data_IF_196282272265
#
_entry.id   IF_196282272265
#
_cell.length_a   1.000
_cell.length_b   1.000
_cell.length_c   1.000
_cell.angle_alpha   90.00
_cell.angle_beta   90.00
_cell.angle_gamma   90.00
#
_symmetry.space_group_name_H-M   'P 1'
#
loop_
_entity.id
_entity.type
_entity.pdbx_description
1 polymer ?
#
# COMPACT_ATOMS: atom_id res chain seq x y z
N UNK A 1 35.87 19.82 16.87
CA UNK A 1 35.97 19.61 15.10
C UNK A 1 35.59 17.85 15.08
N UNK A 2 34.54 17.82 14.97
CA UNK A 2 33.90 16.44 14.71
C UNK A 2 34.12 15.98 12.91
N UNK A 3 35.27 15.19 12.34
CA UNK A 3 35.25 14.65 11.18
C UNK A 3 33.91 13.78 11.29
N UNK A 4 33.17 13.96 9.63
CA UNK A 4 32.09 12.75 9.61
C UNK A 4 32.20 11.81 9.66
N UNK A 5 32.20 10.48 9.82
CA UNK A 5 32.46 9.55 9.37
C UNK A 5 31.87 8.66 8.50
N UNK A 6 32.74 8.65 7.21
CA UNK A 6 32.68 7.91 6.29
C UNK A 6 31.85 6.83 6.16
N UNK A 7 30.94 7.04 6.52
CA UNK A 7 29.74 5.80 6.00
C UNK A 7 29.79 5.31 4.99
N UNK A 8 30.18 3.74 4.57
CA UNK A 8 30.24 3.78 3.01
C UNK A 8 28.69 3.86 2.19
N UNK A 9 28.15 3.94 1.04
CA UNK A 9 27.40 4.18 0.22
C UNK A 9 26.35 3.14 0.82
N UNK A 10 26.61 2.02 0.89
CA UNK A 10 25.50 0.75 0.96
C UNK A 10 25.49 0.69 2.05
N UNK A 11 25.78 0.69 3.33
CA UNK A 11 25.39 1.03 4.88
C UNK A 11 25.12 2.19 4.97
N UNK A 12 24.40 2.85 4.07
CA UNK A 12 23.87 4.33 4.29
C UNK A 12 21.96 3.64 3.76
N UNK A 13 21.85 3.27 2.12
CA UNK A 13 20.82 2.55 1.53
C UNK A 13 20.09 1.52 2.68
N UNK A 14 21.08 0.75 2.85
CA UNK A 14 20.59 -0.77 4.07
C UNK A 14 20.07 -0.02 5.20
N UNK A 15 20.63 0.68 5.91
CA UNK A 15 19.78 1.69 7.09
C UNK A 15 18.82 2.34 7.18
N UNK A 16 18.50 2.84 5.76
CA UNK A 16 17.65 3.76 5.11
C UNK A 16 16.05 2.70 4.54
N UNK A 17 16.38 1.48 4.37
CA UNK A 17 15.22 0.37 4.18
C UNK A 17 15.27 -0.57 5.20
N UNK A 18 15.42 -0.47 6.13
CA UNK A 18 15.52 -0.92 7.69
C UNK A 18 14.60 0.49 8.27
N UNK A 19 15.15 1.32 8.48
CA UNK A 19 13.92 2.56 9.22
C UNK A 19 12.90 2.53 8.45
N UNK A 20 12.38 2.63 7.31
CA UNK A 20 10.74 2.47 6.45
C UNK A 20 10.59 1.31 6.84
N UNK A 21 11.19 -0.31 6.48
CA UNK A 21 10.30 -1.07 6.93
C UNK A 21 9.83 -1.24 8.35
N UNK A 22 10.66 -0.91 9.20
CA UNK A 22 10.49 -0.70 10.70
C UNK A 22 9.19 -0.06 10.77
N UNK A 23 9.28 1.08 10.59
CA UNK A 23 8.38 2.60 10.51
C UNK A 23 6.75 1.53 9.94
N UNK A 24 7.01 1.09 8.85
CA UNK A 24 5.47 0.94 8.03
C UNK A 24 5.26 -0.47 9.06
N UNK A 25 6.40 -1.21 9.66
CA UNK A 25 5.29 -2.10 10.39
C UNK A 25 5.09 -1.68 11.68
N UNK A 26 5.58 -0.41 12.52
CA UNK A 26 4.40 0.21 13.60
C UNK A 26 3.36 0.68 13.21
N UNK A 27 3.26 1.71 12.31
CA UNK A 27 1.98 2.22 11.51
C UNK A 27 1.31 1.12 11.31
N UNK A 28 1.74 0.25 10.56
CA UNK A 28 0.78 -0.82 10.63
C UNK A 28 -0.18 -1.61 11.81
N UNK A 29 0.88 -1.79 12.74
CA UNK A 29 0.42 -2.15 14.25
C UNK A 29 -0.31 -1.31 15.01
N UNK A 30 -0.19 0.12 15.08
CA UNK A 30 -0.97 1.10 15.18
C UNK A 30 -2.24 1.60 14.64
N UNK A 31 -2.49 1.37 13.31
CA UNK A 31 -3.74 1.38 12.23
C UNK A 31 -4.35 0.11 12.73
N UNK A 32 -3.66 -1.28 13.20
CA UNK A 32 -4.57 -2.24 13.60
C UNK A 32 -5.35 -2.46 14.90
N UNK A 33 -4.30 -1.63 16.11
CA UNK A 33 -5.14 -1.24 16.94
C UNK A 33 -5.91 0.02 17.48
N UNK A 34 -6.06 1.16 16.26
CA UNK A 34 -7.15 1.93 16.01
C UNK A 34 -8.60 1.24 15.93
N UNK A 35 -8.38 -0.05 14.79
CA UNK A 35 -9.46 -0.58 14.77
C UNK A 35 -9.89 -1.27 15.56
N UNK A 36 -9.68 -1.16 16.47
CA UNK A 36 -10.57 -2.38 18.07
C UNK A 36 -11.25 -1.60 18.82
N UNK A 37 -10.79 -0.56 19.10
CA UNK A 37 -12.30 0.40 19.73
C UNK A 37 -12.80 1.06 19.14
N UNK A 38 -12.27 1.44 17.75
CA UNK A 38 -12.99 1.53 16.34
C UNK A 38 -14.54 0.60 16.51
N UNK A 39 -14.54 -0.71 16.22
CA UNK A 39 -15.25 -1.79 15.97
C UNK A 39 -16.34 -1.92 17.68
N UNK A 40 -15.60 -1.45 18.50
CA UNK A 40 -16.18 -1.51 19.90
C UNK A 40 -17.40 -0.67 19.91
N UNK A 41 -16.94 0.77 19.30
CA UNK A 41 -17.61 2.46 19.36
C UNK A 41 -18.42 2.22 18.17
N UNK A 42 -18.38 1.95 17.46
CA UNK A 42 -19.27 1.83 16.05
C UNK A 42 -20.35 0.60 16.11
N UNK A 43 -20.00 -0.05 16.24
CA UNK A 43 -20.10 -1.69 15.87
C UNK A 43 -20.80 -2.40 14.53
N UNK A 44 -21.38 -2.83 13.98
CA UNK A 44 -20.99 -3.42 12.78
C UNK A 44 -21.80 -1.99 12.08
N UNK A 45 -22.98 -1.81 12.18
CA UNK A 45 -22.86 -0.48 11.46
C UNK A 45 -22.25 0.78 11.24
N UNK A 46 -21.88 1.06 12.15
CA UNK A 46 -21.64 2.29 11.90
C UNK A 46 -20.19 2.17 11.24
N UNK A 47 -19.40 0.77 11.68
CA UNK A 47 -18.19 0.00 11.10
C UNK A 47 -18.52 0.71 9.52
N UNK A 48 -19.78 -0.32 9.15
CA UNK A 48 -20.11 -0.26 7.83
C UNK A 48 -20.31 1.13 6.84
N UNK A 49 -20.88 2.40 7.87
CA UNK A 49 -20.85 3.19 7.27
C UNK A 49 -19.54 3.91 7.59
N UNK A 50 -18.80 3.70 8.17
CA UNK A 50 -17.21 4.35 8.21
C UNK A 50 -16.55 3.98 6.80
N UNK A 51 -16.78 1.74 6.25
CA UNK A 51 -15.57 1.60 5.29
C UNK A 51 -16.64 2.01 4.05
N UNK A 52 -17.43 2.42 4.22
CA UNK A 52 -18.20 3.06 2.80
C UNK A 52 -17.73 4.43 2.14
N UNK A 53 -17.18 5.07 2.93
CA UNK A 53 -16.18 6.32 2.17
C UNK A 53 -14.85 6.28 2.00
N UNK A 54 -14.08 4.92 2.80
CA UNK A 54 -12.88 4.62 2.24
C UNK A 54 -12.67 4.47 0.56
N UNK A 55 -13.32 3.78 0.00
CA UNK A 55 -13.37 3.29 -1.12
C UNK A 55 -12.58 4.33 -2.26
N UNK A 56 -13.84 5.31 -2.25
CA UNK A 56 -13.81 6.37 -3.28
C UNK A 56 -12.57 7.36 -2.44
N UNK A 57 -12.22 7.60 -1.73
CA UNK A 57 -10.95 8.11 -0.88
C UNK A 57 -9.93 7.75 -1.54
N UNK A 58 -9.75 6.42 -1.36
CA UNK A 58 -8.63 5.35 -1.91
C UNK A 58 -8.18 5.96 -3.32
N UNK A 59 -9.16 5.47 -3.93
CA UNK A 59 -9.01 6.21 -5.73
C UNK A 59 -9.03 7.09 -5.46
N UNK A 60 -9.39 8.37 -5.46
CA UNK A 60 -9.11 10.01 -5.18
C UNK A 60 -7.31 10.32 -4.71
N UNK A 61 -7.21 9.28 -3.72
CA UNK A 61 -5.71 9.44 -3.23
C UNK A 61 -4.54 8.69 -4.02
N UNK A 62 -4.90 7.34 -4.57
CA UNK A 62 -4.09 6.79 -5.78
C UNK A 62 -2.81 7.76 -6.36
N UNK A 63 -3.50 9.03 -7.10
CA UNK A 63 -2.72 9.77 -7.94
C UNK A 63 -1.92 10.86 -7.12
N UNK A 64 -2.80 11.03 -5.58
CA UNK A 64 -2.15 12.61 -5.00
C UNK A 64 -1.56 11.78 -3.69
N UNK A 65 -1.48 10.63 -4.07
CA UNK A 65 -0.44 9.82 -2.46
C UNK A 65 0.55 9.08 -3.40
N UNK A 66 0.82 7.87 -2.74
CA UNK A 66 1.43 6.78 -3.51
C UNK A 66 2.45 7.22 -4.81
N UNK A 67 1.27 7.51 -5.84
CA UNK A 67 2.21 7.65 -7.35
C UNK A 67 3.01 9.35 -7.14
N UNK A 68 2.41 10.08 -6.35
CA UNK A 68 2.97 11.42 -6.29
C UNK A 68 4.94 10.73 -5.42
N UNK A 69 4.46 10.50 -4.48
CA UNK A 69 5.79 9.98 -3.59
C UNK A 69 6.58 9.53 -4.24
N UNK A 70 6.06 7.92 -5.24
CA UNK A 70 7.36 7.26 -5.82
C UNK A 70 7.86 8.73 -7.18
N UNK A 71 7.04 9.24 -7.37
CA UNK A 71 7.12 9.65 -8.99
C UNK A 71 8.44 11.01 -8.42
N UNK A 72 8.17 11.68 -7.41
CA UNK A 72 8.98 12.74 -6.56
C UNK A 72 10.55 12.24 -5.88
N UNK A 73 10.04 10.87 -5.42
CA UNK A 73 11.33 10.33 -5.16
C UNK A 73 12.15 9.61 -5.95
N UNK A 74 11.86 9.06 -7.12
CA UNK A 74 12.58 8.82 -8.44
C UNK A 74 13.37 10.15 -9.09
N UNK A 75 12.61 11.30 -8.72
CA UNK A 75 13.55 12.35 -9.61
C UNK A 75 14.35 12.91 -8.87
N UNK A 76 14.25 12.92 -8.01
CA UNK A 76 15.20 13.92 -7.49
C UNK A 76 16.22 12.53 -6.35
N UNK A 77 16.25 11.52 -6.44
CA UNK A 77 17.30 10.27 -6.62
C UNK A 77 17.92 9.89 -8.07
N UNK A 78 17.59 10.10 -9.15
CA UNK A 78 17.95 10.59 -10.29
C UNK A 78 18.80 11.72 -10.86
N UNK A 79 18.91 12.88 -9.64
CA UNK A 79 19.77 13.83 -9.57
C UNK A 79 18.82 15.58 -10.00
N UNK A 80 18.05 15.50 -10.17
CA UNK A 80 16.83 16.35 -10.34
C UNK A 80 17.05 17.27 -9.10
N UNK A 81 16.83 18.85 -9.35
CA UNK A 81 17.08 19.47 -8.02
C UNK A 81 15.68 19.18 -7.51
N UNK A 82 15.74 18.79 -6.05
CA UNK A 82 15.25 19.00 -5.07
C UNK A 82 13.83 19.49 -5.01
N UNK A 83 14.49 21.09 -4.37
CA UNK A 83 13.63 22.30 -4.82
C UNK A 83 12.59 22.59 -5.62
N UNK A 84 13.05 21.96 -6.90
CA UNK A 84 12.19 22.56 -8.26
C UNK A 84 11.26 21.80 -8.07
N UNK A 85 11.78 20.19 -7.82
CA UNK A 85 11.14 19.11 -8.27
C UNK A 85 9.61 19.37 -6.96
N UNK A 86 9.88 19.46 -5.80
CA UNK A 86 8.98 19.87 -4.54
C UNK A 86 8.22 20.91 -5.27
N UNK A 87 8.54 22.15 -5.50
CA UNK A 87 7.97 23.13 -5.43
C UNK A 87 6.74 23.03 -6.98
N UNK A 88 7.32 22.33 -8.02
CA UNK A 88 6.34 22.13 -9.07
C UNK A 88 5.19 20.84 -8.52
N UNK A 89 6.01 20.00 -7.91
CA UNK A 89 4.99 18.62 -7.44
C UNK A 89 3.40 19.90 -6.20
N UNK A 90 4.01 20.52 -5.83
CA UNK A 90 3.14 20.67 -4.68
C UNK A 90 1.99 21.70 -5.73
N UNK A 91 2.92 22.42 -6.64
CA UNK A 91 1.98 23.13 -7.94
C UNK A 91 0.85 22.57 -8.46
N UNK A 92 1.04 21.10 -8.48
CA UNK A 92 0.24 20.38 -9.23
C UNK A 92 -0.38 19.05 -8.21
N UNK A 93 0.01 18.36 -7.45
CA UNK A 93 -0.45 17.95 -6.66
C UNK A 93 -1.70 18.17 -5.58
N UNK A 94 -1.34 19.37 -4.71
CA UNK A 94 -1.80 20.01 -3.95
C UNK A 94 -3.23 20.50 -4.66
N UNK A 95 -3.40 21.20 -5.82
CA UNK A 95 -4.62 21.46 -6.19
C UNK A 95 -5.18 20.11 -6.71
N UNK A 96 -4.62 19.39 -7.18
CA UNK A 96 -5.46 17.63 -7.45
C UNK A 96 -5.88 17.54 -6.08
N UNK A 97 -5.62 17.69 -4.99
CA UNK A 97 -5.67 17.03 -3.95
C UNK A 97 -7.30 17.83 -3.22
N UNK A 98 -7.09 18.73 -3.37
CA UNK A 98 -8.19 20.17 -3.34
C UNK A 98 -9.38 19.64 -4.27
N UNK A 99 -9.35 19.87 -5.59
CA UNK A 99 -10.36 19.12 -6.60
C UNK A 99 -10.93 17.57 -6.17
N UNK A 100 -10.17 16.96 -5.38
CA UNK A 100 -10.39 15.31 -5.13
C UNK A 100 -11.37 15.72 -3.43
N UNK A 101 -11.02 16.65 -3.01
CA UNK A 101 -11.91 17.56 -1.52
C UNK A 101 -12.78 17.54 -2.37
N UNK A 102 -13.13 18.77 -3.28
CA UNK A 102 -14.85 18.95 -3.79
C UNK A 102 -15.19 18.28 -4.25
N UNK A 103 -14.83 17.04 -5.22
CA UNK A 103 -15.42 16.23 -5.71
C UNK A 103 -15.83 15.38 -4.81
N UNK A 104 -15.42 14.85 -3.80
CA UNK A 104 -16.17 13.77 -2.86
C UNK A 104 -16.71 14.56 -2.00
N UNK A 105 -16.56 15.61 -1.54
CA UNK A 105 -18.26 16.49 -0.60
C UNK A 105 -18.87 16.76 -1.67
N UNK A 106 -18.65 17.63 -2.86
CA UNK A 106 -20.11 17.70 -3.02
C UNK A 106 -20.91 16.38 -4.17
N UNK A 107 -20.09 15.76 -4.39
CA UNK A 107 -20.40 14.21 -4.50
C UNK A 107 -21.25 13.25 -3.63
N UNK A 108 -21.18 13.79 -2.49
CA UNK A 108 -20.79 12.66 -1.15
C UNK A 108 -22.55 12.14 -0.60
N UNK A 109 -23.84 12.90 -1.05
CA UNK A 109 -25.09 12.21 -1.10
C UNK A 109 -25.01 11.18 -2.17
N UNK A 110 -24.60 11.53 -3.39
CA UNK A 110 -25.13 10.84 -5.03
C UNK A 110 -24.14 9.46 -4.44
N UNK A 111 -22.85 9.45 -4.37
CA UNK A 111 -21.80 8.44 -3.72
C UNK A 111 -22.62 7.37 -3.09
N UNK A 112 -23.11 7.90 -1.72
CA UNK A 112 -23.34 7.19 -0.68
C UNK A 112 -24.75 6.51 -0.48
N UNK A 113 -25.59 7.30 -1.74
CA UNK A 113 -27.04 6.71 -1.63
C UNK A 113 -26.86 5.67 -3.03
N UNK A 114 -25.69 6.00 -3.89
CA UNK A 114 -25.52 4.91 -5.14
C UNK A 114 -24.39 3.45 -4.36
N UNK A 115 -23.93 3.56 -3.08
CA UNK A 115 -23.62 2.40 -2.29
C UNK A 115 -24.65 2.04 -1.44
N UNK A 116 -25.69 2.13 -1.43
CA UNK A 116 -26.52 1.76 -0.64
C UNK A 116 -26.96 2.24 1.30
N UNK A 117 -26.11 2.83 1.38
CA UNK A 117 -25.55 3.81 2.76
C UNK A 117 -25.79 5.38 2.82
N UNK A 118 -26.88 5.56 1.98
CA UNK A 118 -27.46 6.76 3.35
C UNK A 118 -26.65 7.51 3.78
N UNK A 119 -26.82 6.96 5.47
CA UNK A 119 -26.33 7.56 6.53
C UNK A 119 -24.83 8.29 5.97
N UNK A 120 -23.87 7.29 4.79
CA UNK A 120 -22.75 7.94 5.28
C UNK A 120 -22.54 9.14 4.51
N UNK A 121 -23.33 10.31 4.17
CA UNK A 121 -22.62 11.17 3.64
C UNK A 121 -22.03 12.30 4.44
N UNK A 122 -22.17 12.38 5.81
CA UNK A 122 -21.58 12.76 6.67
C UNK A 122 -19.90 12.58 6.98
N UNK A 123 -19.99 11.37 6.77
CA UNK A 123 -18.53 10.44 7.04
C UNK A 123 -17.88 10.79 5.92
N UNK A 124 -18.39 10.92 4.59
CA UNK A 124 -17.62 11.24 3.35
C UNK A 124 -17.45 12.90 2.95
N UNK A 125 -17.81 13.60 4.12
CA UNK A 125 -17.68 15.04 4.42
C UNK A 125 -16.42 15.20 5.34
N UNK A 126 -16.88 14.38 6.46
CA UNK A 126 -15.63 14.31 7.22
C UNK A 126 -14.16 13.36 6.71
N UNK A 127 -14.38 12.96 5.95
CA UNK A 127 -12.87 12.51 5.04
C UNK A 127 -12.27 13.12 4.33
N UNK A 128 -13.15 13.66 3.37
CA UNK A 128 -12.50 14.25 2.18
C UNK A 128 -12.00 15.75 2.44
N UNK A 129 -11.26 16.24 3.72
CA UNK A 129 -10.94 16.94 3.83
C UNK A 129 -9.23 17.04 4.08
N UNK A 130 -9.14 15.24 4.17
CA UNK A 130 -7.71 14.35 4.07
C UNK A 130 -6.92 14.37 2.85
N UNK A 131 -7.71 14.42 1.74
CA UNK A 131 -7.34 14.42 0.31
C UNK A 131 -5.94 15.58 0.13
N UNK A 132 -6.23 17.11 0.49
CA UNK A 132 -5.69 17.88 0.55
C UNK A 132 -4.35 17.96 1.33
N UNK A 133 -4.55 17.00 2.35
CA UNK A 133 -3.31 17.20 3.51
C UNK A 133 -2.77 15.78 2.83
N UNK A 134 -2.73 15.08 2.29
CA UNK A 134 -2.27 13.27 1.87
C UNK A 134 -1.61 14.29 0.76
N UNK A 135 -2.34 14.93 -0.24
CA UNK A 135 -1.74 15.41 -1.27
C UNK A 135 0.05 16.44 -1.08
N UNK A 136 -0.42 17.43 0.01
CA UNK A 136 1.28 17.71 1.07
C UNK A 136 2.11 16.72 0.92
N UNK A 137 1.11 15.69 2.17
CA UNK A 137 2.36 15.11 2.75
C UNK A 137 2.97 14.03 1.74
N UNK A 138 2.46 13.42 0.52
CA UNK A 138 3.21 12.67 -0.57
C UNK A 138 4.73 13.87 -0.95
N UNK A 139 4.34 15.27 -1.71
CA UNK A 139 5.14 15.45 -1.96
C UNK A 139 6.59 16.16 -0.86
N UNK A 140 6.09 16.32 0.07
CA UNK A 140 7.50 16.42 1.08
C UNK A 140 8.17 14.72 1.27
N UNK A 141 7.08 13.57 1.37
CA UNK A 141 7.43 12.41 1.92
C UNK A 141 8.52 12.03 0.40
N UNK A 142 8.27 12.25 -0.65
CA UNK A 142 8.91 11.78 -1.91
C UNK A 142 9.76 12.95 -1.75
N UNK A 143 9.95 14.27 -1.42
CA UNK A 143 11.41 15.26 -0.63
C UNK A 143 12.35 14.30 -0.36
N UNK A 144 11.90 14.47 1.12
CA UNK A 144 12.81 13.70 1.42
C UNK A 144 13.70 12.44 1.52
N UNK A 145 12.32 11.16 0.98
CA UNK A 145 13.18 10.28 0.17
C UNK A 145 14.11 10.19 -0.80
N UNK A 146 13.71 11.01 -1.86
CA UNK A 146 14.28 11.37 -2.77
C UNK A 146 16.16 11.96 -2.23
N UNK A 147 16.24 12.61 -1.42
CA UNK A 147 17.20 12.97 -0.45
C UNK A 147 18.18 11.94 0.41
N UNK A 148 17.20 10.35 -0.12
CA UNK A 148 18.02 9.40 0.91
C UNK A 148 17.77 9.99 2.63
N UNK A 149 16.94 10.49 2.58
CA UNK A 149 16.35 10.78 4.66
C UNK A 149 15.44 10.48 4.45
N UNK A 150 15.04 8.98 5.11
CA UNK A 150 13.75 8.26 5.58
C UNK A 150 12.91 8.46 6.55
N UNK A 151 13.58 8.93 7.45
CA UNK A 151 13.35 9.37 8.73
C UNK A 151 12.03 10.73 9.19
N UNK A 152 12.25 11.40 8.27
CA UNK A 152 10.93 12.26 8.06
C UNK A 152 9.28 11.54 7.62
N UNK A 153 9.84 9.93 6.90
CA UNK A 153 8.10 9.95 6.27
C UNK A 153 8.22 8.76 7.81
N UNK A 154 8.86 8.16 8.19
CA UNK A 154 8.37 7.31 8.98
C UNK A 154 7.57 7.93 10.37
N UNK A 155 8.07 9.23 11.00
CA UNK A 155 8.39 10.06 12.25
C UNK A 155 6.25 10.15 11.67
N UNK A 156 6.46 11.10 10.47
CA UNK A 156 4.84 11.69 9.90
C UNK A 156 4.15 10.69 10.15
N UNK A 157 4.06 9.35 9.19
CA UNK A 157 3.29 7.92 9.77
C UNK A 157 3.10 7.76 10.83
N UNK A 158 4.18 7.93 12.27
CA UNK A 158 3.32 7.49 13.42
C UNK A 158 2.53 8.55 14.28
N UNK A 159 3.55 9.96 13.76
CA UNK A 159 2.45 11.17 14.19
C UNK A 159 0.99 11.07 13.61
N UNK A 160 0.91 10.42 12.49
CA UNK A 160 -0.47 10.58 11.53
C UNK A 160 -1.15 9.21 12.46
N UNK A 161 -0.81 8.15 12.73
CA UNK A 161 -1.23 7.38 13.36
C UNK A 161 -2.25 7.32 15.19
N UNK A 162 -1.39 8.08 15.40
CA UNK A 162 -1.44 8.31 17.37
C UNK A 162 -2.28 9.36 17.51
N UNK A 163 -2.20 10.54 15.95
CA UNK A 163 -3.22 11.65 16.42
C UNK A 163 -4.60 10.49 15.91
N UNK A 164 -4.66 10.30 14.93
CA UNK A 164 -5.79 9.58 14.09
C UNK A 164 -5.98 8.21 15.42
N UNK A 165 -5.60 7.45 16.13
CA UNK A 165 -6.36 6.95 17.58
C UNK A 165 -6.26 7.64 18.62
N UNK A 166 -6.20 8.91 19.20
CA UNK A 166 -6.23 9.69 20.08
C UNK A 166 -7.50 10.46 19.85
N UNK A 167 -7.93 10.79 18.53
CA UNK A 167 -8.97 11.91 18.27
C UNK A 167 -10.13 10.83 18.12
N UNK A 168 -9.75 9.73 17.39
CA UNK A 168 -11.07 9.00 16.87
C UNK A 168 -11.62 8.25 17.70
N UNK A 169 -10.75 7.75 19.44
CA UNK A 169 -11.30 6.71 20.15
C UNK A 169 -11.88 8.17 21.11
N UNK A 170 -11.54 9.01 21.62
CA UNK A 170 -11.67 10.55 22.15
C UNK A 170 -13.35 10.67 22.01
N UNK A 171 -13.30 10.50 20.40
CA UNK A 171 -14.96 11.33 19.87
C UNK A 171 -15.63 10.44 20.12
N UNK A 172 -15.35 9.08 18.98
CA UNK A 172 -16.13 8.12 19.25
C UNK A 172 -16.71 7.70 20.47
N UNK A 173 -15.75 7.58 21.92
CA UNK A 173 -16.24 7.55 23.03
C UNK A 173 -17.55 8.30 23.30
N UNK A 174 -17.12 9.69 23.13
CA UNK A 174 -17.79 10.54 24.17
C UNK A 174 -18.97 11.15 23.46
N UNK A 175 -19.09 11.23 21.78
CA UNK A 175 -19.96 11.07 20.62
C UNK A 175 -20.32 10.42 19.44
N UNK A 176 -19.97 9.47 20.27
CA UNK A 176 -19.73 8.48 18.92
C UNK A 176 -21.28 8.03 18.45
N UNK A 177 -22.71 7.83 19.44
CA UNK A 177 -23.70 7.76 18.70
C UNK A 177 -24.64 8.98 18.71
N UNK A 178 -25.55 8.56 17.11
CA UNK A 178 -25.87 7.77 16.89
C UNK A 178 -24.66 6.48 16.13
N UNK A 179 -24.69 5.89 15.27
CA UNK A 179 -23.69 4.61 14.57
C UNK A 179 -23.09 5.63 13.47
N UNK A 180 -24.07 6.77 12.51
CA UNK A 180 -23.72 7.57 11.66
C UNK A 180 -22.76 8.36 12.11
N UNK A 181 -22.68 9.22 12.81
CA UNK A 181 -22.53 10.17 13.98
C UNK A 181 -21.07 9.55 14.44
N UNK A 182 -21.02 8.86 14.82
CA UNK A 182 -19.84 7.82 15.10
C UNK A 182 -18.40 7.51 13.89
N UNK A 183 -19.22 7.11 12.76
CA UNK A 183 -18.98 6.87 11.56
C UNK A 183 -17.95 8.57 11.09
N UNK A 184 -18.53 9.64 11.55
CA UNK A 184 -18.40 10.67 10.93
C UNK A 184 -16.85 11.52 11.33
N UNK A 185 -16.70 11.36 12.86
CA UNK A 185 -15.83 11.80 13.70
C UNK A 185 -14.48 10.73 13.49
N UNK A 186 -14.74 9.21 12.99
CA UNK A 186 -13.89 8.45 12.63
C UNK A 186 -13.01 8.64 11.79
N UNK A 187 -13.88 9.20 11.08
CA UNK A 187 -13.57 10.16 9.36
C UNK A 187 -12.71 11.05 9.85
N UNK A 188 -13.02 12.06 10.73
CA UNK A 188 -13.05 13.11 10.77
C UNK A 188 -11.44 13.05 11.83
N UNK A 189 -11.55 12.02 12.77
CA UNK A 189 -9.80 11.37 13.13
C UNK A 189 -8.92 11.65 11.94
N UNK A 190 -9.41 10.41 10.86
CA UNK A 190 -7.91 10.52 9.91
C UNK A 190 -7.76 11.85 9.46
N UNK A 191 -8.88 12.53 8.78
CA UNK A 191 -8.16 13.62 8.58
C UNK A 191 -7.30 14.99 9.54
N UNK A 192 -7.63 14.63 10.80
CA UNK A 192 -6.55 15.07 11.79
C UNK A 192 -5.64 14.77 12.05
N UNK A 193 -5.64 12.94 11.73
CA UNK A 193 -3.84 12.71 11.57
C UNK A 193 -2.96 13.18 10.25
N UNK A 194 -4.02 13.44 9.63
CA UNK A 194 -3.31 13.70 8.13
C UNK A 194 -2.19 15.06 8.29
N UNK A 195 -3.79 16.00 8.79
CA UNK A 195 -3.33 17.32 9.26
C UNK A 195 -1.82 18.06 9.85
N UNK A 196 -2.11 16.67 11.31
CA UNK A 196 -0.76 16.70 12.07
C UNK A 196 0.26 16.25 11.40
N UNK A 197 0.49 15.23 10.68
CA UNK A 197 1.78 15.01 9.51
C UNK A 197 2.00 16.17 8.88
N UNK A 198 1.01 16.74 7.93
CA UNK A 198 1.69 17.47 7.20
C UNK A 198 2.17 18.91 7.44
N UNK A 199 1.75 19.43 9.32
CA UNK A 199 2.07 20.19 9.85
C UNK A 199 3.70 19.99 10.03
N UNK A 200 3.61 18.56 10.85
CA UNK A 200 5.07 18.21 10.96
C UNK A 200 6.39 18.50 9.87
N UNK A 201 5.71 17.93 8.90
CA UNK A 201 6.91 17.64 7.30
C UNK A 201 6.56 19.00 7.12
N UNK A 202 6.05 20.03 6.92
CA UNK A 202 6.19 21.51 6.70
C UNK A 202 7.11 22.21 7.42
N UNK A 203 7.10 22.11 9.55
CA UNK A 203 7.67 22.34 9.84
C UNK A 203 8.90 21.85 9.68
N UNK A 204 9.36 20.59 9.54
CA UNK A 204 10.83 19.82 9.19
C UNK A 204 11.53 20.85 8.34
N UNK A 205 10.43 20.81 7.03
CA UNK A 205 11.38 21.24 6.04
C UNK A 205 11.57 22.38 5.85
N UNK A 206 10.74 23.70 6.21
CA UNK A 206 11.18 25.12 6.81
C UNK A 206 12.57 25.06 7.58
N UNK A 207 12.74 24.09 8.49
CA UNK A 207 13.74 23.99 9.18
C UNK A 207 15.46 24.09 8.56
N UNK A 208 14.90 22.47 7.56
CA UNK A 208 16.13 21.68 7.10
C UNK A 208 16.53 22.55 5.40
N UNK A 209 15.40 23.54 5.11
CA UNK A 209 16.03 24.22 3.73
C UNK A 209 17.39 24.18 3.67
N UNK A 210 18.32 23.86 2.71
CA UNK A 210 19.36 24.38 2.19
C UNK A 210 19.32 24.98 0.69
N UNK A 211 19.42 26.26 1.31
CA UNK A 211 18.84 27.43 -0.33
C UNK A 211 20.25 26.81 -0.88
N UNK A 212 20.22 26.09 -1.78
CA UNK A 212 20.63 25.52 -3.38
C UNK A 212 20.49 26.39 -4.28
N UNK A 213 21.47 27.35 -4.87
CA UNK A 213 21.11 28.57 -5.79
C UNK A 213 21.56 27.83 -7.64
N UNK A 214 21.03 26.36 -7.47
CA UNK A 214 21.73 26.05 -8.77
C UNK A 214 20.64 25.62 -9.36
N UNK A 215 20.21 26.34 -10.67
CA UNK A 215 19.00 25.96 -11.66
C UNK A 215 19.51 25.72 -13.04
N UNK A 216 20.04 24.35 -12.37
CA UNK A 216 21.09 24.06 -13.96
C UNK A 216 19.80 22.81 -14.55
N UNK A 217 18.69 22.49 -13.74
CA UNK A 217 17.83 21.06 -13.77
C UNK A 217 16.77 21.81 -14.71
N UNK A 218 16.41 20.49 -15.96
CA UNK A 218 15.30 21.18 -16.30
C UNK A 218 13.62 20.24 -16.15
N UNK A 219 13.81 20.40 -14.83
CA UNK A 219 12.36 19.11 -14.89
C UNK A 219 11.46 19.85 -14.91
N UNK A 220 10.06 19.12 -15.56
CA UNK A 220 9.01 20.10 -15.89
C UNK A 220 7.79 19.39 -16.16
N UNK A 221 6.40 20.22 -15.72
CA UNK A 221 5.19 19.55 -15.14
C UNK A 221 5.08 18.10 -16.23
N UNK A 222 5.13 18.32 -17.75
CA UNK A 222 4.89 17.31 -18.22
C UNK A 222 5.90 15.92 -17.79
N UNK A 223 7.02 15.70 -17.12
CA UNK A 223 7.81 15.27 -16.88
C UNK A 223 7.00 14.20 -15.53
N UNK A 224 6.85 15.19 -14.71
CA UNK A 224 6.27 14.92 -13.71
C UNK A 224 5.19 14.23 -13.93
N UNK A 225 3.71 14.37 -14.84
CA UNK A 225 2.59 14.17 -15.29
C UNK A 225 3.08 12.56 -15.67
N UNK A 226 3.99 12.26 -16.70
CA UNK A 226 4.40 11.04 -17.43
C UNK A 226 4.94 10.14 -16.39
N UNK A 227 5.47 10.70 -15.34
CA UNK A 227 5.98 9.70 -13.90
C UNK A 227 4.47 9.38 -12.84
N UNK A 228 3.64 10.62 -13.29
CA UNK A 228 2.58 9.81 -12.29
C UNK A 228 1.99 8.91 -12.84
N UNK A 229 1.31 9.23 -14.26
CA UNK A 229 0.29 8.55 -15.20
C UNK A 229 0.18 6.61 -14.14
N UNK A 230 1.63 6.05 -14.64
CA UNK A 230 1.97 5.02 -14.59
C UNK A 230 2.12 4.18 -13.68
N UNK A 231 2.82 4.37 -12.48
CA UNK A 231 2.26 4.57 -11.17
C UNK A 231 0.94 4.60 -10.66
N UNK A 232 0.24 5.05 -10.76
CA UNK A 232 -1.16 5.78 -10.82
C UNK A 232 -2.00 4.06 -11.17
N UNK A 233 -1.75 3.33 -12.04
CA UNK A 233 -2.33 2.70 -12.98
C UNK A 233 -2.50 1.81 -12.52
N UNK A 234 -0.91 1.42 -11.89
CA UNK A 234 -0.57 0.34 -10.89
C UNK A 234 -1.17 0.18 -9.67
N UNK A 235 -0.98 1.09 -9.14
CA UNK A 235 -1.34 0.83 -7.48
C UNK A 235 -3.23 1.40 -7.04
N UNK A 236 -3.53 1.43 -8.57
CA UNK A 236 -5.53 1.72 -8.56
C UNK A 236 -5.89 0.09 -8.45
N UNK A 237 -5.43 -1.05 -8.91
CA UNK A 237 -5.95 -2.03 -8.76
C UNK A 237 -6.69 -2.39 -7.81
N UNK A 238 -5.94 -2.71 -6.07
CA UNK A 238 -6.58 -2.79 -5.24
C UNK A 238 -7.80 -1.84 -4.40
N UNK A 239 -7.42 -0.74 -4.88
CA UNK A 239 -8.43 0.78 -3.85
C UNK A 239 -9.40 -0.04 -5.44
N UNK A 240 -9.41 0.25 -6.22
CA UNK A 240 -10.61 -0.14 -7.85
C UNK A 240 -11.72 -1.40 -7.07
N UNK A 241 -10.71 -2.19 -6.82
CA UNK A 241 -11.68 -3.49 -6.26
C UNK A 241 -12.26 -3.21 -4.89
N UNK A 242 -11.89 -2.55 -3.99
CA UNK A 242 -12.47 -1.70 -2.96
C UNK A 242 -13.93 -1.39 -3.14
N UNK A 243 -13.64 -0.34 -4.07
CA UNK A 243 -14.51 0.53 -4.66
C UNK A 243 -15.92 -0.41 -5.40
N UNK A 244 -15.13 -1.46 -6.45
CA UNK A 244 -16.61 -2.19 -6.38
C UNK A 244 -17.45 -3.11 -5.85
N UNK A 245 -16.68 -3.78 -4.40
CA UNK A 245 -16.99 -4.45 -3.68
C UNK A 245 -18.62 -2.57 -2.54
N UNK A 246 -17.85 -2.17 -2.43
CA UNK A 246 -18.34 -0.83 -1.59
C UNK A 246 -19.88 -0.08 -2.79
N UNK A 247 -19.74 -0.65 -3.51
CA UNK A 247 -21.22 -0.57 -4.60
C UNK A 247 -22.05 -1.26 -4.75
N UNK A 248 -21.67 -3.11 -4.62
CA UNK A 248 -22.21 -3.58 -5.20
C UNK A 248 -22.85 -4.58 -3.98
N UNK A 249 -21.54 -4.64 -3.01
CA UNK A 249 -22.12 -5.79 -1.60
C UNK A 249 -23.45 -5.22 -1.36
N UNK A 250 -23.31 -4.02 -0.23
CA UNK A 250 -24.50 -3.39 0.37
C UNK A 250 -25.48 -3.63 -0.44
N UNK A 251 -25.78 -3.22 -1.88
CA UNK A 251 -26.96 -2.75 -2.91
C UNK A 251 -27.65 -4.26 -2.77
N UNK A 252 -26.71 -4.98 -3.32
CA UNK A 252 -27.18 -6.14 -3.54
C UNK A 252 -27.63 -7.18 -2.23
N UNK A 253 -26.98 -6.97 -1.36
CA UNK A 253 -27.31 -7.48 0.08
C UNK A 253 -28.75 -7.27 0.57
N UNK A 254 -29.01 -6.26 0.21
CA UNK A 254 -29.96 -4.71 1.08
C UNK A 254 -31.65 -5.92 0.28
N UNK A 255 -31.32 -6.19 -1.04
CA UNK A 255 -32.60 -7.04 -1.43
C UNK A 255 -33.17 -8.13 -0.85
N UNK A 256 -32.39 -8.94 0.62
CA UNK A 256 -32.78 -9.94 0.77
C UNK A 256 -32.51 -9.75 2.08
N UNK A 257 -31.62 -8.56 2.98
CA UNK A 257 -31.01 -8.61 4.64
C UNK A 257 -31.21 -6.81 4.88
N UNK A 258 -31.73 -6.74 5.60
CA UNK A 258 -32.09 -5.71 6.69
C UNK A 258 -30.38 -5.26 6.83
N UNK A 259 -29.69 -6.04 7.27
CA UNK A 259 -28.29 -5.97 7.98
C UNK A 259 -27.48 -5.90 7.26
N UNK A 260 -27.22 -5.66 5.44
CA UNK A 260 -26.57 -5.61 4.98
C UNK A 260 -24.95 -4.26 5.06
N UNK A 261 -25.36 -3.55 5.56
CA UNK A 261 -24.30 -2.11 5.99
C UNK A 261 -23.68 -3.11 7.29
N UNK A 262 -24.19 -3.48 7.97
CA UNK A 262 -23.63 -4.30 9.03
C UNK A 262 -22.35 -5.35 8.72
N UNK A 263 -23.31 -6.07 8.33
CA UNK A 263 -22.46 -7.33 6.97
C UNK A 263 -21.56 -6.81 6.43
N UNK A 264 -20.98 -5.33 5.67
CA UNK A 264 -20.11 -4.97 4.86
C UNK A 264 -19.38 -4.45 6.09
N UNK A 265 -19.80 -4.00 7.40
CA UNK A 265 -19.10 -3.70 7.96
C UNK A 265 -18.16 -4.63 8.66
N UNK A 266 -18.47 -5.76 9.06
CA UNK A 266 -17.91 -6.92 9.83
C UNK A 266 -16.96 -7.56 8.89
N UNK A 267 -17.24 -7.52 7.07
CA UNK A 267 -16.10 -7.75 6.19
C UNK A 267 -15.27 -6.56 6.28
N UNK A 268 -15.25 -5.78 5.27
CA UNK A 268 -14.59 -4.83 5.10
C UNK A 268 -13.69 -3.91 6.77
N UNK A 269 -13.88 -3.89 7.73
CA UNK A 269 -13.61 -3.76 8.59
C UNK A 269 -12.88 -4.60 9.70
N UNK A 270 -13.42 -5.81 9.74
CA UNK A 270 -13.16 -6.34 11.15
C UNK A 270 -12.39 -7.60 10.56
N UNK A 271 -13.07 -8.58 9.39
CA UNK A 271 -12.14 -8.84 9.28
C UNK A 271 -10.84 -8.72 8.28
N UNK A 272 -10.78 -7.57 7.25
CA UNK A 272 -9.85 -6.99 7.29
C UNK A 272 -8.78 -6.61 8.20
N UNK A 273 -8.95 -6.41 9.14
CA UNK A 273 -8.22 -5.81 10.42
C UNK A 273 -6.91 -6.83 10.79
N UNK A 274 -8.15 -8.65 11.39
CA UNK A 274 -7.37 -9.20 11.50
C UNK A 274 -6.48 -9.68 10.78
N UNK A 275 -6.94 -10.21 9.68
CA UNK A 275 -6.08 -10.47 8.02
C UNK A 275 -4.69 -9.62 7.84
N UNK A 276 -5.27 -8.63 8.17
CA UNK A 276 -4.25 -7.21 7.81
C UNK A 276 -2.76 -7.30 8.37
N UNK A 277 -2.74 -7.78 9.79
CA UNK A 277 -2.26 -7.53 11.03
C UNK A 277 -0.76 -8.96 10.54
N UNK A 278 -1.03 -10.54 10.25
CA UNK A 278 0.16 -11.15 9.65
C UNK A 278 0.26 -10.62 8.18
N UNK A 279 -0.04 -10.49 7.59
CA UNK A 279 0.11 -10.05 6.17
C UNK A 279 1.23 -9.16 6.24
N UNK A 280 0.89 -8.07 7.19
CA UNK A 280 1.95 -7.16 7.01
C UNK A 280 3.27 -7.19 7.88
N UNK A 281 3.19 -8.51 8.77
CA UNK A 281 4.36 -8.73 9.42
C UNK A 281 4.68 -9.66 7.71
N UNK A 282 4.27 -10.14 7.27
CA UNK A 282 5.17 -10.85 6.26
C UNK A 282 5.66 -10.17 4.82
N UNK A 283 4.88 -8.82 4.79
CA UNK A 283 5.40 -7.39 4.03
C UNK A 283 6.65 -7.43 4.32
N UNK A 284 6.84 -7.19 5.67
CA UNK A 284 8.23 -7.01 6.23
C UNK A 284 9.16 -7.75 5.92
N UNK A 285 9.05 -8.70 5.80
CA UNK A 285 9.76 -9.91 5.73
C UNK A 285 10.28 -10.33 3.93
N UNK A 286 9.40 -9.51 2.99
CA UNK A 286 9.35 -9.34 1.27
C UNK A 286 9.96 -8.19 1.12
N UNK A 287 9.53 -7.25 1.97
CA UNK A 287 10.33 -5.99 1.51
C UNK A 287 12.62 -6.71 1.79
N UNK A 288 12.49 -7.06 3.31
CA UNK A 288 13.50 -7.42 3.51
C UNK A 288 14.83 -7.90 2.21
N UNK A 289 14.28 -8.76 1.52
CA UNK A 289 14.31 -10.14 0.33
C UNK A 289 14.75 -9.14 -1.03
N UNK A 290 14.07 -7.85 -1.32
CA UNK A 290 14.40 -7.33 -2.60
C UNK A 290 16.12 -6.94 -2.64
N UNK A 291 16.64 -5.97 -2.07
CA UNK A 291 17.97 -5.89 -1.81
C UNK A 291 18.98 -7.24 -2.15
N UNK A 292 18.94 -8.17 -1.58
CA UNK A 292 19.61 -9.68 -2.11
C UNK A 292 19.58 -9.70 -3.37
N UNK A 293 17.95 -10.00 -3.70
CA UNK A 293 17.37 -10.64 -5.00
C UNK A 293 17.89 -9.73 -6.00
N UNK A 294 18.01 -8.86 -6.22
CA UNK A 294 18.07 -7.33 -7.16
C UNK A 294 19.62 -7.27 -7.35
N UNK A 295 20.67 -7.28 -6.33
CA UNK A 295 22.39 -7.72 -6.50
C UNK A 295 22.47 -8.36 -7.46
N UNK A 296 21.95 -9.99 -6.67
CA UNK A 296 22.34 -10.67 -7.49
C UNK A 296 21.96 -11.10 -8.82
N UNK A 297 20.41 -10.68 -8.97
CA UNK A 297 20.31 -10.83 -10.48
C UNK A 297 20.62 -9.18 -11.66
N UNK A 298 21.40 -8.35 -11.14
CA UNK A 298 21.94 -7.41 -11.64
C UNK A 298 23.60 -7.62 -11.89
N UNK A 299 23.98 -8.42 -11.15
CA UNK A 299 25.17 -9.44 -11.45
C UNK A 299 25.36 -10.21 -12.14
N UNK A 300 23.91 -10.31 -13.24
CA UNK A 300 23.99 -11.98 -14.00
C UNK A 300 23.89 -13.44 -13.20
N UNK A 301 24.20 -13.26 -12.02
CA UNK A 301 23.74 -14.21 -10.99
C UNK A 301 22.57 -15.02 -10.64
N UNK A 302 21.91 -15.81 -11.68
CA UNK A 302 20.61 -15.72 -11.57
C UNK A 302 20.04 -17.17 -10.62
N UNK A 303 21.43 -18.13 -10.28
CA UNK A 303 21.19 -19.14 -9.58
C UNK A 303 21.07 -18.85 -8.35
N UNK A 304 21.48 -17.73 -7.77
CA UNK A 304 21.38 -17.07 -6.40
C UNK A 304 20.52 -15.87 -6.20
N UNK A 305 19.81 -15.29 -7.24
CA UNK A 305 18.73 -14.69 -7.54
C UNK A 305 17.92 -15.65 -7.26
N UNK A 306 17.55 -16.69 -8.09
CA UNK A 306 16.33 -17.95 -7.52
C UNK A 306 16.60 -18.39 -6.23
N UNK A 307 17.76 -18.85 -5.81
CA UNK A 307 17.61 -19.51 -4.36
C UNK A 307 17.14 -18.76 -3.30
N UNK A 308 17.46 -17.16 -3.24
CA UNK A 308 17.22 -16.22 -2.53
C UNK A 308 15.50 -16.04 -2.79
N UNK A 309 14.99 -15.91 -3.50
CA UNK A 309 13.90 -16.14 -4.15
C UNK A 309 12.92 -17.22 -3.83
N UNK A 310 13.02 -17.85 -3.58
CA UNK A 310 12.95 -19.55 -3.72
C UNK A 310 12.67 -19.10 -1.66
N UNK A 311 13.49 -18.66 -0.83
CA UNK A 311 13.68 -18.96 0.77
C UNK A 311 13.06 -17.92 1.06
N UNK A 312 12.63 -16.30 0.00
CA UNK A 312 11.86 -16.03 0.35
C UNK A 312 10.34 -16.48 0.88
N UNK A 313 10.07 -16.77 -0.96
CA UNK A 313 8.59 -17.50 -0.70
C UNK A 313 8.57 -18.38 0.68
N UNK A 314 9.53 -19.50 0.56
CA UNK A 314 9.47 -20.61 1.69
C UNK A 314 9.29 -20.25 2.86
N UNK A 315 9.85 -18.91 3.46
CA UNK A 315 9.66 -18.71 5.05
C UNK A 315 8.19 -17.53 4.47
N UNK A 316 7.99 -16.82 4.28
CA UNK A 316 6.26 -16.12 3.37
C UNK A 316 5.52 -17.23 4.13
N UNK A 317 5.73 -18.41 3.00
CA UNK A 317 4.77 -19.54 3.12
C UNK A 317 4.65 -20.21 4.77
N UNK A 318 5.68 -20.27 5.29
CA UNK A 318 5.84 -20.92 6.61
C UNK A 318 4.93 -20.13 7.46
N UNK A 319 5.87 -18.78 7.34
CA UNK A 319 5.07 -17.92 8.53
C UNK A 319 3.54 -17.64 8.39
N UNK A 320 2.85 -17.10 7.40
CA UNK A 320 1.71 -17.60 6.74
C UNK A 320 0.61 -18.78 6.94
N UNK A 321 1.14 -19.64 6.67
CA UNK A 321 0.72 -21.02 7.26
C UNK A 321 0.81 -21.26 8.77
N UNK A 322 1.24 -20.68 9.60
CA UNK A 322 1.41 -20.45 11.46
C UNK A 322 0.35 -19.58 11.58
N UNK A 323 0.04 -18.20 11.00
CA UNK A 323 -0.50 -17.58 11.06
C UNK A 323 -1.95 -17.81 10.85
N UNK A 324 -2.03 -18.67 9.57
CA UNK A 324 -3.84 -19.47 8.86
C UNK A 324 -4.11 -20.04 10.07
N UNK A 325 -3.18 -21.11 10.63
CA UNK A 325 -3.42 -22.18 12.06
C UNK A 325 -3.65 -21.36 12.96
N UNK A 326 -2.76 -20.72 13.24
CA UNK A 326 -3.08 -19.36 14.74
C UNK A 326 -4.55 -18.94 14.79
N UNK A 327 -5.03 -18.30 13.19
CA UNK A 327 -6.08 -17.90 13.29
C UNK A 327 -7.68 -18.31 13.47
N UNK A 328 -7.29 -19.93 12.61
CA UNK A 328 -8.40 -21.22 13.04
C UNK A 328 -8.92 -21.19 14.01
N UNK A 329 -7.53 -21.80 14.64
CA UNK A 329 -7.89 -22.09 15.74
C UNK A 329 -8.32 -20.84 16.99
N UNK A 330 -7.85 -20.04 16.59
CA UNK A 330 -8.38 -18.93 17.98
C UNK A 330 -9.18 -17.90 17.53
N UNK A 331 -9.81 -18.01 16.63
CA UNK A 331 -11.15 -17.35 16.13
C UNK A 331 -11.90 -16.50 17.05
N UNK A 332 -12.32 -17.69 17.71
CA UNK A 332 -13.32 -17.36 18.94
C UNK A 332 -13.23 -16.73 19.44
N UNK A 333 -11.61 -16.78 20.35
CA UNK A 333 -11.16 -16.41 21.64
C UNK A 333 -10.60 -14.56 21.01
N UNK A 334 -10.18 -14.37 19.83
CA UNK A 334 -9.83 -13.14 19.22
C UNK A 334 -10.79 -12.37 19.17
N UNK A 335 -12.06 -13.15 18.81
CA UNK A 335 -12.90 -12.15 18.12
C UNK A 335 -13.96 -11.37 20.00
N UNK A 336 -13.68 -12.45 21.35
CA UNK A 336 -14.13 -12.07 21.93
C UNK A 336 -13.51 -10.97 22.48
N UNK A 337 -12.13 -10.86 23.19
CA UNK A 337 -11.12 -10.00 23.26
C UNK A 337 -11.45 -8.96 22.49
N UNK A 338 -11.29 -8.98 21.35
CA UNK A 338 -11.12 -7.45 20.57
C UNK A 338 -12.25 -6.85 20.24
N UNK A 339 -13.24 -8.03 20.27
CA UNK A 339 -14.58 -7.21 19.89
C UNK A 339 -15.84 -7.37 21.21
N UNK A 340 -15.66 -7.08 22.12
CA UNK A 340 -16.92 -7.88 23.44
C UNK A 340 -18.05 -7.01 23.02
N UNK A 341 -18.28 -5.48 22.85
CA UNK A 341 -19.69 -4.89 22.70
C UNK A 341 -20.14 -5.43 21.39
N UNK A 342 -19.86 -6.22 20.18
CA UNK A 342 -21.07 -6.43 19.38
C UNK A 342 -21.57 -7.56 19.71
N UNK A 343 -22.79 -7.67 19.05
CA UNK A 343 -24.04 -8.72 19.65
C UNK A 343 -23.10 -10.37 19.19
N UNK A 344 -24.28 -10.91 20.06
CA UNK A 344 -23.61 -12.47 19.81
C UNK A 344 -23.60 -12.74 18.67
N UNK A 345 -24.82 -12.51 18.11
CA UNK A 345 -25.22 -12.94 16.49
C UNK A 345 -24.17 -12.53 15.61
N UNK A 346 -23.88 -11.01 15.65
CA UNK A 346 -22.35 -10.71 14.68
C UNK A 346 -21.13 -11.34 15.07
N UNK A 347 -20.95 -11.51 16.03
CA UNK A 347 -19.60 -12.32 17.17
C UNK A 347 -19.99 -13.81 16.58
N UNK A 348 -20.82 -14.38 16.26
CA UNK A 348 -21.36 -15.57 15.56
C UNK A 348 -20.91 -15.67 13.76
N UNK A 349 -21.36 -14.54 13.13
CA UNK A 349 -20.80 -14.49 12.34
C UNK A 349 -19.50 -14.05 12.03
N UNK A 350 -18.88 -13.10 12.33
CA UNK A 350 -17.80 -12.72 12.16
C UNK A 350 -16.92 -13.97 12.46
N UNK A 351 -16.78 -14.45 13.20
CA UNK A 351 -15.81 -15.96 13.69
C UNK A 351 -16.13 -16.77 12.37
N UNK A 352 -17.06 -17.25 11.89
CA UNK A 352 -17.45 -18.26 10.63
C UNK A 352 -16.84 -17.12 9.73
N UNK A 353 -16.67 -15.61 9.75
CA UNK A 353 -16.18 -15.11 8.20
C UNK A 353 -14.48 -14.91 8.61
N UNK A 354 -14.04 -15.42 9.67
CA UNK A 354 -12.48 -14.85 10.21
C UNK A 354 -11.96 -16.53 9.63
N UNK A 355 -12.93 -17.03 9.90
CA UNK A 355 -12.44 -18.79 9.88
C UNK A 355 -12.04 -19.01 7.92
N UNK A 356 -13.12 -18.52 7.70
CA UNK A 356 -13.28 -18.46 5.77
C UNK A 356 -11.78 -17.82 5.21
N UNK A 357 -11.55 -16.35 6.02
CA UNK A 357 -11.02 -15.78 5.33
C UNK A 357 -9.51 -15.70 5.99
N UNK A 358 -9.26 -16.60 7.05
CA UNK A 358 -8.11 -17.02 6.98
C UNK A 358 -6.72 -17.30 6.14
N UNK A 359 -7.63 -18.12 4.73
CA UNK A 359 -6.68 -19.07 3.67
C UNK A 359 -6.62 -17.19 3.62
N UNK A 360 -6.85 -16.27 3.16
CA UNK A 360 -6.43 -14.94 2.45
C UNK A 360 -5.38 -14.44 3.00
N UNK A 361 -4.78 -14.96 4.22
CA UNK A 361 -3.48 -14.59 5.14
C UNK A 361 -2.30 -15.01 4.03
N UNK A 362 -2.48 -16.06 3.65
CA UNK A 362 -1.49 -17.00 2.75
C UNK A 362 -1.56 -16.70 1.70
N UNK A 363 -2.41 -16.37 1.07
CA UNK A 363 -2.74 -15.70 -0.11
C UNK A 363 -2.16 -14.47 -0.54
N UNK A 364 -2.58 -13.53 0.58
CA UNK A 364 -1.85 -12.10 0.24
C UNK A 364 -0.17 -12.27 0.91
N UNK A 365 -0.11 -12.69 1.74
CA UNK A 365 1.26 -12.78 1.73
C UNK A 365 2.49 -13.37 0.68
N UNK A 366 1.79 -14.40 -0.37
CA UNK A 366 2.29 -14.60 -1.36
C UNK A 366 2.20 -13.96 -2.51
N UNK A 367 1.60 -12.76 -2.66
CA UNK A 367 0.82 -12.13 -3.54
C UNK A 367 2.19 -10.70 -3.02
N UNK A 368 2.15 -10.48 -1.77
CA UNK A 368 3.31 -9.77 -1.68
C UNK A 368 4.68 -9.75 -1.92
N UNK A 369 4.92 -11.45 -1.55
CA UNK A 369 6.43 -11.71 -1.62
C UNK A 369 6.68 -12.14 -3.40
N UNK A 370 5.87 -12.50 -4.05
CA UNK A 370 6.09 -12.22 -5.60
C UNK A 370 6.23 -11.42 -6.15
N UNK A 371 5.33 -10.00 -5.89
CA UNK A 371 5.38 -8.47 -5.91
C UNK A 371 7.25 -8.21 -6.34
N UNK A 372 7.20 -8.46 -4.85
CA UNK A 372 8.70 -8.48 -4.04
C UNK A 372 9.93 -8.73 -5.07
N UNK A 373 9.90 -9.69 -5.34
CA UNK A 373 10.46 -10.76 -5.91
C UNK A 373 10.74 -10.12 -7.36
N UNK A 374 9.40 -9.97 -8.14
CA UNK A 374 9.25 -9.79 -9.63
C UNK A 374 9.80 -7.94 -9.66
N UNK A 375 9.28 -7.20 -8.74
CA UNK A 375 10.30 -5.79 -8.80
C UNK A 375 11.75 -6.24 -8.84
N UNK A 376 12.37 -6.91 -7.82
CA UNK A 376 13.36 -7.44 -7.75
C UNK A 376 14.08 -7.33 -9.12
N UNK A 377 13.79 -8.56 -10.28
CA UNK A 377 13.67 -8.87 -11.22
C UNK A 377 13.80 -7.85 -12.18
N UNK A 378 13.31 -6.81 -12.05
CA UNK A 378 12.92 -5.79 -13.02
C UNK A 378 11.53 -5.68 -13.78
N UNK A 379 10.15 -5.83 -13.17
CA UNK A 379 8.96 -6.41 -13.36
C UNK A 379 8.20 -6.08 -12.95
N UNK A 380 8.39 -4.58 -12.47
CA UNK A 380 7.41 -3.97 -11.34
C UNK A 380 6.08 -3.65 -11.60
N UNK A 381 5.54 -3.53 -13.01
CA UNK A 381 4.70 -3.92 -13.51
C UNK A 381 3.31 -5.34 -13.49
N UNK A 382 4.24 -6.41 -13.32
CA UNK A 382 3.59 -7.45 -13.91
C UNK A 382 2.74 -7.68 -12.36
N UNK A 383 2.91 -7.88 -11.34
CA UNK A 383 2.07 -7.93 -10.09
C UNK A 383 0.23 -7.00 -10.11
N UNK A 384 0.67 -5.71 -10.70
CA UNK A 384 -0.54 -5.05 -10.73
C UNK A 384 -1.62 -5.93 -12.12
N UNK A 385 -0.74 -6.19 -12.97
CA UNK A 385 -1.59 -7.05 -14.47
C UNK A 385 -1.94 -8.53 -14.01
N UNK A 386 -1.20 -8.67 -13.06
CA UNK A 386 -2.01 -9.97 -12.33
C UNK A 386 -3.65 -10.07 -11.53
N UNK A 387 -3.17 -9.24 -10.57
CA UNK A 387 -4.07 -8.83 -9.72
C UNK A 387 -5.10 -7.76 -10.51
N UNK A 388 -4.94 -7.37 -11.92
CA UNK A 388 -6.02 -6.78 -12.56
C UNK A 388 -6.54 -8.28 -13.33
N UNK A 389 -6.22 -9.30 -13.48
CA UNK A 389 -6.73 -10.59 -14.39
C UNK A 389 -7.80 -10.75 -12.84
N UNK A 390 -7.17 -10.98 -12.15
CA UNK A 390 -7.72 -11.68 -10.62
C UNK A 390 -9.05 -10.85 -10.30
N UNK A 391 -9.04 -9.30 -10.33
CA UNK A 391 -10.07 -8.76 -10.15
C UNK A 391 -11.06 -9.07 -10.99
N UNK A 392 -11.05 -8.97 -12.75
CA UNK A 392 -11.84 -8.77 -13.60
C UNK A 392 -12.67 -10.35 -13.37
N UNK A 393 -11.91 -11.04 -12.86
CA UNK A 393 -12.70 -12.57 -12.54
C UNK A 393 -13.40 -12.32 -11.10
N UNK A 394 -12.81 -11.94 -10.25
CA UNK A 394 -13.44 -11.56 -8.73
C UNK A 394 -14.67 -10.72 -9.07
N UNK A 395 -14.68 -9.36 -10.20
CA UNK A 395 -16.26 -9.31 -10.38
C UNK A 395 -17.06 -9.61 -10.60
N UNK A 396 -16.94 -10.77 -11.78
CA UNK A 396 -18.01 -11.27 -12.57
C UNK A 396 -18.45 -12.14 -11.50
N UNK A 397 -17.44 -13.13 -10.74
CA UNK A 397 -18.05 -13.85 -9.50
C UNK A 397 -18.81 -13.37 -8.65
N UNK A 398 -18.14 -12.62 -8.29
CA UNK A 398 -19.17 -11.98 -7.02
C UNK A 398 -20.60 -11.32 -7.28
N UNK A 399 -20.83 -11.05 -8.96
CA UNK A 399 -22.40 -10.28 -9.13
C UNK A 399 -23.04 -11.97 -9.38
N UNK A 400 -22.48 -12.49 -9.55
CA UNK A 400 -23.24 -13.99 -9.85
C UNK A 400 -23.70 -14.61 -8.19
N UNK A 401 -22.39 -14.85 -7.36
CA UNK A 401 -23.07 -14.88 -6.20
C UNK A 401 -23.31 -14.66 -5.60
N UNK A 402 -23.65 -12.89 -5.19
CA UNK A 402 -24.33 -12.18 -4.35
C UNK A 402 -25.55 -12.36 -4.66
N UNK A 403 -26.31 -12.70 -5.62
CA UNK A 403 -27.83 -13.18 -5.87
C UNK A 403 -28.36 -14.41 -5.47
N UNK A 404 -27.37 -15.16 -4.52
CA UNK A 404 -27.63 -16.39 -3.73
C UNK A 404 -27.88 -15.50 -2.70
N UNK A 405 -29.25 -15.77 -1.52
CA UNK A 405 -29.11 -15.07 -0.51
C UNK A 405 -28.47 -16.43 0.73
N UNK A 406 -28.27 -17.53 0.33
CA UNK A 406 -27.46 -18.52 0.25
C UNK A 406 -26.29 -17.84 1.07
N UNK A 407 -25.65 -17.16 0.24
CA UNK A 407 -24.24 -17.30 0.48
C UNK A 407 -23.68 -15.66 1.04
N UNK A 408 -24.58 -15.28 0.66
CA UNK A 408 -25.00 -13.64 1.90
C UNK A 408 -23.23 -12.90 1.37
N UNK A 409 -22.92 -12.58 2.85
CA UNK A 409 -21.79 -11.75 2.63
C UNK A 409 -20.48 -13.07 2.73
N UNK A 410 -20.60 -14.01 2.47
CA UNK A 410 -19.41 -15.05 2.18
C UNK A 410 -19.38 -15.52 0.48
N UNK A 411 -20.37 -14.57 -0.15
CA UNK A 411 -20.03 -14.33 -1.73
C UNK A 411 -18.81 -13.51 -2.16
N UNK A 412 -18.62 -12.60 -1.41
CA UNK A 412 -17.57 -11.55 -1.10
C UNK A 412 -15.92 -12.64 -1.03
N UNK A 413 -15.81 -12.91 0.07
CA UNK A 413 -14.66 -13.87 0.43
C UNK A 413 -14.39 -15.07 -0.60
N UNK A 414 -15.99 -15.85 -1.30
CA UNK A 414 -15.51 -16.53 -2.44
C UNK A 414 -14.73 -16.09 -3.26
N UNK A 415 -15.08 -14.99 -3.97
CA UNK A 415 -14.85 -13.96 -4.92
C UNK A 415 -13.21 -13.21 -4.82
N UNK A 416 -12.83 -13.11 -3.36
CA UNK A 416 -11.30 -12.35 -3.29
C UNK A 416 -10.65 -13.54 -3.38
N UNK A 417 -11.05 -15.25 -2.88
CA UNK A 417 -10.24 -15.86 -3.15
C UNK A 417 -9.60 -16.67 -4.40
N UNK A 418 -10.63 -16.37 -5.13
CA UNK A 418 -10.52 -16.43 -6.21
C UNK A 418 -9.70 -15.76 -7.23
N UNK A 419 -9.35 -14.18 -6.52
CA UNK A 419 -9.10 -13.32 -7.25
C UNK A 419 -7.41 -13.34 -7.15
N UNK A 420 -7.01 -13.82 -5.29
CA UNK A 420 -6.00 -13.84 -4.99
C UNK A 420 -5.17 -15.11 -5.52
N UNK A 421 -6.12 -16.57 -5.73
CA UNK A 421 -5.67 -17.46 -6.14
C UNK A 421 -4.59 -17.54 -7.94
N UNK A 422 -5.87 -16.72 -8.82
CA UNK A 422 -5.60 -16.47 -10.39
C UNK A 422 -3.99 -15.36 -9.96
N UNK A 423 -3.96 -14.27 -8.78
CA UNK A 423 -3.25 -13.66 -8.96
C UNK A 423 -1.89 -14.30 -8.62
N UNK A 424 -1.92 -15.24 -7.45
CA UNK A 424 -0.86 -15.75 -6.96
C UNK A 424 -0.10 -16.81 -8.32
N UNK A 425 -1.33 -17.57 -8.85
CA UNK A 425 -0.64 -18.52 -9.93
C UNK A 425 0.02 -17.68 -11.03
N UNK A 426 -0.37 -16.54 -11.85
CA UNK A 426 0.19 -15.78 -12.69
C UNK A 426 1.29 -15.26 -12.26
N UNK A 427 1.57 -14.90 -11.14
CA UNK A 427 2.84 -14.35 -10.80
C UNK A 427 3.75 -15.44 -10.62
N UNK A 428 3.42 -16.32 -10.26
CA UNK A 428 4.57 -17.90 -9.79
C UNK A 428 4.83 -18.19 -11.36
N UNK A 429 4.06 -18.31 -11.89
CA UNK A 429 4.52 -18.96 -13.63
C UNK A 429 5.22 -17.82 -14.24
N UNK A 430 4.96 -16.59 -14.13
CA UNK A 430 6.25 -15.53 -14.90
C UNK A 430 7.66 -15.80 -13.74
N UNK A 431 7.42 -16.13 -12.66
CA UNK A 431 8.68 -16.17 -11.72
C UNK A 431 10.00 -17.33 -12.28
N UNK A 432 8.99 -18.60 -12.29
CA UNK A 432 9.41 -19.89 -12.67
C UNK A 432 9.95 -19.67 -14.35
N UNK A 433 9.18 -19.31 -15.03
CA UNK A 433 9.35 -18.67 -16.52
C UNK A 433 10.35 -17.90 -16.86
N UNK A 434 10.62 -17.03 -15.99
CA UNK A 434 12.47 -15.80 -15.95
C UNK A 434 13.03 -16.80 -15.58
N UNK A 435 12.93 -17.38 -14.74
CA UNK A 435 14.72 -17.94 -14.09
C UNK A 435 14.83 -19.18 -15.17
N UNK A 436 13.45 -19.77 -15.65
CA UNK A 436 14.11 -20.58 -16.90
C UNK A 436 14.50 -20.19 -17.79
N UNK A 437 14.13 -19.25 -18.23
CA UNK A 437 15.02 -18.61 -19.78
C UNK A 437 16.29 -18.45 -19.64
N UNK A 438 16.48 -17.65 -18.37
CA UNK A 438 17.87 -17.05 -18.04
C UNK A 438 19.21 -18.26 -18.09
N UNK A 439 18.60 -19.69 -17.43
CA UNK A 439 19.64 -20.43 -17.00
C UNK A 439 20.63 -20.46 -18.08
N UNK A 440 21.90 -20.07 -17.49
CA UNK A 440 23.47 -19.85 -18.37
C UNK A 440 23.36 -21.03 -19.33
N UNK A 441 23.68 -20.89 -20.69
CA UNK A 441 24.04 -21.71 -21.87
C UNK A 441 25.09 -21.61 -21.57
N UNK A 442 25.56 -22.77 -21.57
CA UNK A 442 26.78 -23.62 -21.54
C UNK A 442 27.75 -22.91 -22.47
N UNK A 443 27.85 -21.68 -22.19
CA UNK A 443 28.71 -20.85 -23.11
C UNK A 443 30.45 -21.43 -22.41
N UNK A 444 30.77 -22.47 -22.62
CA UNK A 444 32.15 -23.02 -22.15
C UNK A 444 32.93 -21.48 -21.53
N UNK A 445 33.67 -22.26 -20.36
CA UNK A 445 34.88 -22.20 -19.63
C UNK A 445 35.65 -22.81 -20.57
N UNK A 446 35.75 -22.90 -21.82
CA UNK A 446 37.18 -22.65 -22.53
C UNK A 446 38.12 -22.15 -21.72
N UNK A 447 38.95 -22.30 -20.63
CA UNK A 447 40.27 -22.00 -20.34
C UNK A 447 41.24 -22.21 -21.57
N UNK A 448 41.44 -21.33 -22.06
CA UNK A 448 42.43 -20.82 -23.52
C UNK A 448 43.82 -20.86 -22.33
N UNK A 449 44.67 -21.06 -22.45
CA UNK A 449 45.54 -21.04 -21.74
C UNK A 449 46.33 -20.74 -23.60
N UNK A 450 46.80 -19.44 -23.35
CA UNK A 450 47.55 -18.75 -24.69
C UNK A 450 47.68 -17.72 -25.28
N UNK A 451 48.65 -16.86 -24.49
CA UNK A 451 49.50 -15.88 -25.59
C UNK A 451 48.74 -14.38 -25.72
N UNK A 452 49.28 -13.15 -25.27
CA UNK A 452 49.64 -12.09 -25.65
C UNK A 452 48.89 -11.17 -26.30
N UNK A 453 48.80 -9.88 -25.37
CA UNK A 453 48.70 -8.34 -26.44
C UNK A 453 47.33 -8.26 -27.13
N UNK A 454 46.16 -7.48 -26.13
CA UNK A 454 45.42 -6.51 -26.85
C UNK A 454 45.23 -5.59 -25.66
N UNK A 455 46.15 -4.24 -25.77
CA UNK A 455 45.96 -3.34 -24.84
C UNK A 455 44.21 -2.85 -24.75
N UNK A 456 43.66 -2.28 -23.99
CA UNK A 456 42.63 -1.60 -24.28
C UNK A 456 42.63 -0.13 -24.71
N UNK A 457 41.36 -0.36 -25.27
CA UNK A 457 40.76 0.32 -26.89
C UNK A 457 40.23 2.06 -26.21
N UNK A 458 40.76 2.17 -25.06
CA UNK A 458 40.78 3.57 -24.81
C UNK A 458 42.16 4.71 -25.05
N UNK A 459 43.13 4.21 -25.09
CA UNK A 459 44.57 4.96 -25.77
C UNK A 459 44.51 5.85 -27.31
N UNK A 460 43.47 5.50 -28.12
CA UNK A 460 43.29 5.78 -29.42
C UNK A 460 42.17 7.09 -29.54
N UNK A 461 41.41 7.51 -28.44
CA UNK A 461 40.67 8.69 -28.57
C UNK A 461 41.26 10.11 -27.87
N UNK A 462 42.63 9.71 -27.38
CA UNK A 462 43.11 10.85 -26.30
C UNK A 462 44.38 11.62 -27.60
N UNK A 463 44.69 11.25 -28.37
CA UNK A 463 45.68 11.58 -29.51
C UNK A 463 45.60 12.58 -30.68
N UNK A 464 43.65 12.50 -31.07
CA UNK A 464 43.82 13.29 -32.11
C UNK A 464 42.98 14.57 -31.73
N UNK A 465 43.23 15.11 -30.71
CA UNK A 465 43.06 16.65 -29.86
C UNK A 465 44.09 17.15 -30.11
N UNK A 466 45.36 17.04 -29.94
CA UNK A 466 46.49 17.88 -30.05
C UNK A 466 47.01 17.92 -31.33
N UNK A 467 46.52 18.39 -32.29
CA UNK A 467 47.21 18.88 -33.44
C UNK A 467 46.16 19.01 -34.27
N UNK A 468 45.32 20.41 -34.01
CA UNK A 468 44.45 20.87 -34.64
C UNK A 468 44.59 22.44 -33.76
#
# INVERSE_FOLDING_TARGET
MNKPKNVSPKTSLLKSAIIISLGGLIVKVLGAFYRIPLNNFLKAEGLGIYQAAFPVYLILMTFTGSAATTTITKAISAGENGERVLKKSLAVIVPAGFFGWLIMSFLAKPLSTMQGTPEAVAAYIALAPSLIFVSAISCFRGYFQGKNDMRPTAISQIIEQIVKLAVGTTLCFFFGNPPAKGASLACFAVSAGELSATVYLVFLYKNKREFIADDRGKYTFKRLIAGLIPVTLTTSVIPLSRLFDSFTVVNFMSGYTNNATGLYGLYSGSVESIIGMPVALCYGLSAAAIPAISSYFSKKDYENAKRNSVKALSYTLFLSAVSFASIAFFSETVVNILFPKLTDDNKTILNRLIDFAAIDVVLLSLIQTESSVLIAIDKPFLPSVSLFIGFTIKATAQLLLLKNPELNIFAVLYSDILCYLVAVFLNLVYIIYRFKKRKPNDETYTCGRGSEGRRPLFESLRRDKESR
#
